data_IF_855220522997
#
_entry.id   IF_855220522997
#
_cell.length_a   1.000
_cell.length_b   1.000
_cell.length_c   1.000
_cell.angle_alpha   90.00
_cell.angle_beta   90.00
_cell.angle_gamma   90.00
#
_symmetry.space_group_name_H-M   'P 1'
#
loop_
_entity.id
_entity.type
_entity.pdbx_description
1 polymer ?
#
# COMPACT_ATOMS: atom_id res chain seq x y z
N UNK A 1 -17.24 1.01 14.34
CA UNK A 1 -15.39 0.97 13.93
C UNK A 1 -15.07 1.71 12.72
N UNK A 2 -14.54 2.57 13.15
CA UNK A 2 -14.23 3.46 11.85
C UNK A 2 -12.83 2.39 10.52
N UNK A 3 -12.94 2.97 9.34
CA UNK A 3 -12.31 2.37 8.36
C UNK A 3 -11.91 3.92 7.43
N UNK A 4 -10.14 3.90 7.04
CA UNK A 4 -9.65 4.72 6.66
C UNK A 4 -8.95 3.85 5.16
N UNK A 5 -8.87 4.83 3.59
CA UNK A 5 -8.56 4.83 2.99
C UNK A 5 -7.40 4.81 2.85
N UNK A 6 -6.04 3.81 2.95
CA UNK A 6 -4.56 4.39 3.27
C UNK A 6 -4.02 4.41 1.87
N UNK A 7 -3.41 5.91 1.83
CA UNK A 7 -2.63 6.01 0.83
C UNK A 7 -0.97 6.39 1.00
N UNK A 8 -0.03 6.30 0.63
CA UNK A 8 1.74 6.52 0.18
C UNK A 8 1.59 8.06 -0.06
N UNK A 9 2.25 9.00 0.87
CA UNK A 9 2.34 10.52 0.64
C UNK A 9 3.62 10.66 1.61
N UNK A 10 4.56 11.59 0.10
CA UNK A 10 5.71 12.07 0.80
C UNK A 10 5.75 13.28 0.11
N UNK A 11 6.33 14.20 0.59
CA UNK A 11 6.34 15.87 -0.38
C UNK A 11 8.11 16.29 -0.29
N UNK A 12 8.77 15.13 -0.18
CA UNK A 12 10.52 15.49 -0.82
C UNK A 12 10.92 13.63 -0.59
N UNK A 13 10.33 12.79 -0.36
CA UNK A 13 10.52 11.36 -0.54
C UNK A 13 11.38 10.90 -1.66
N UNK A 14 12.44 10.37 -1.66
CA UNK A 14 13.05 9.71 -2.90
C UNK A 14 11.84 8.67 -3.51
N UNK A 15 11.60 8.63 -4.81
CA UNK A 15 10.52 7.96 -5.29
C UNK A 15 11.38 6.95 -6.23
N UNK A 16 11.07 5.61 -6.16
CA UNK A 16 11.50 4.26 -6.63
C UNK A 16 10.14 4.66 -7.44
N UNK A 17 11.29 4.18 -8.71
CA UNK A 17 10.76 4.27 -10.38
C UNK A 17 10.27 2.48 -10.79
N UNK A 18 10.98 1.36 -9.87
CA UNK A 18 10.94 0.33 -10.43
C UNK A 18 11.04 -0.67 -9.27
N UNK A 19 10.46 -2.04 -9.16
CA UNK A 19 10.63 -3.45 -8.25
C UNK A 19 11.99 -3.79 -9.25
N UNK A 20 12.46 -4.23 -8.22
CA UNK A 20 14.20 -5.09 -7.81
C UNK A 20 13.85 -5.61 -9.24
N UNK A 21 14.84 -5.76 -9.94
CA UNK A 21 15.58 -6.67 -11.87
C UNK A 21 15.07 -8.11 -11.08
N UNK A 22 14.32 -8.70 -11.97
CA UNK A 22 13.84 -10.05 -12.26
C UNK A 22 12.08 -10.38 -11.48
N UNK A 23 11.68 -8.77 -10.91
CA UNK A 23 10.63 -9.10 -9.80
C UNK A 23 9.16 -9.33 -11.22
N UNK A 24 8.38 -9.75 -10.82
CA UNK A 24 7.05 -10.19 -11.75
C UNK A 24 6.83 -9.07 -12.41
N UNK A 25 5.79 -8.93 -13.16
CA UNK A 25 5.10 -8.16 -13.95
C UNK A 25 4.13 -7.51 -13.00
N UNK A 26 4.12 -6.09 -12.84
CA UNK A 26 3.31 -5.10 -12.23
C UNK A 26 1.87 -5.62 -11.76
N UNK A 27 1.22 -5.87 -12.61
CA UNK A 27 -0.66 -6.64 -12.36
C UNK A 27 -0.45 -7.62 -11.52
N UNK A 28 0.38 -8.57 -11.30
CA UNK A 28 0.51 -9.51 -10.32
C UNK A 28 0.80 -9.21 -8.50
N UNK A 29 1.26 -7.76 -8.43
CA UNK A 29 1.11 -7.35 -7.21
C UNK A 29 0.03 -6.59 -6.71
N UNK A 30 -1.25 -6.58 -7.79
CA UNK A 30 -2.29 -5.68 -7.66
C UNK A 30 -3.46 -7.24 -7.12
N UNK A 31 -3.45 -8.42 -7.84
CA UNK A 31 -3.75 -9.67 -7.42
C UNK A 31 -4.19 -10.58 -5.95
N UNK A 32 -3.16 -9.65 -4.91
CA UNK A 32 -3.61 -10.50 -3.66
C UNK A 32 -3.02 -11.46 -3.87
N UNK A 33 -1.87 -12.00 -4.55
CA UNK A 33 -1.74 -13.94 -4.39
C UNK A 33 -0.11 -13.42 -4.28
N UNK A 34 0.14 -14.62 -3.16
CA UNK A 34 1.98 -14.84 -3.08
C UNK A 34 2.43 -14.24 -3.65
N UNK A 35 3.57 -13.76 -3.74
CA UNK A 35 4.73 -13.23 -4.75
C UNK A 35 6.20 -14.13 -4.50
N UNK A 36 5.95 -14.43 -2.53
CA UNK A 36 7.33 -15.04 -2.44
C UNK A 36 8.54 -15.71 -3.70
N UNK A 37 7.69 -16.88 -4.20
CA UNK A 37 8.57 -17.71 -5.09
C UNK A 37 9.02 -17.32 -6.37
N UNK A 38 8.35 -15.95 -7.06
CA UNK A 38 8.79 -14.99 -8.26
C UNK A 38 9.13 -13.98 -8.11
N UNK A 39 9.57 -13.02 -6.86
CA UNK A 39 9.99 -12.01 -6.54
C UNK A 39 11.50 -12.28 -6.19
N UNK A 40 12.36 -11.19 -6.36
CA UNK A 40 13.81 -11.58 -6.18
C UNK A 40 13.87 -10.51 -4.22
N UNK A 41 13.81 -12.21 -3.43
CA UNK A 41 14.41 -11.58 -2.03
C UNK A 41 15.29 -11.05 -2.07
N UNK A 42 15.66 -9.73 -0.90
CA UNK A 42 16.65 -9.20 -0.85
C UNK A 42 17.45 -8.29 -2.20
N UNK A 43 16.43 -8.52 -3.10
CA UNK A 43 16.88 -7.64 -4.06
C UNK A 43 16.91 -5.79 -4.14
N UNK A 44 17.31 -5.15 -4.78
CA UNK A 44 17.99 -3.68 -4.49
C UNK A 44 16.75 -2.90 -5.30
N UNK A 45 16.31 -1.88 -4.67
CA UNK A 45 15.99 -0.69 -5.40
C UNK A 45 16.45 0.74 -5.19
N UNK A 46 16.44 1.28 -6.09
CA UNK A 46 16.97 2.86 -6.09
C UNK A 46 16.10 3.88 -6.38
N UNK A 47 16.40 5.64 -5.40
CA UNK A 47 16.13 6.96 -6.13
C UNK A 47 15.72 6.74 -7.08
N UNK A 48 14.83 7.22 -7.55
CA UNK A 48 14.58 7.67 -9.11
C UNK A 48 15.65 8.79 -9.57
N UNK A 49 16.37 8.70 -10.59
CA UNK A 49 16.85 9.71 -11.10
C UNK A 49 16.37 10.91 -12.07
N UNK A 50 15.10 10.56 -12.29
CA UNK A 50 13.68 11.60 -12.70
C UNK A 50 13.78 12.61 -11.56
N UNK A 51 14.24 12.04 -10.17
CA UNK A 51 13.59 13.19 -9.18
C UNK A 51 14.92 13.47 -7.88
N UNK A 52 15.71 14.00 -8.72
CA UNK A 52 17.78 14.22 -8.21
C UNK A 52 17.22 14.25 -6.87
N UNK A 53 16.65 15.58 -6.22
CA UNK A 53 16.54 16.21 -5.39
C UNK A 53 15.59 15.40 -3.66
N UNK A 54 14.79 14.97 -4.30
CA UNK A 54 14.23 13.77 -3.18
C UNK A 54 15.03 12.87 -3.17
N UNK A 55 15.34 13.25 -1.63
CA UNK A 55 16.40 12.15 -1.08
C UNK A 55 15.52 11.34 0.58
N UNK A 56 14.36 12.07 0.99
CA UNK A 56 14.11 11.70 2.31
C UNK A 56 13.34 10.02 2.52
N UNK A 57 13.89 9.48 3.83
CA UNK A 57 12.92 8.12 4.13
C UNK A 57 12.05 8.27 4.28
N UNK A 58 11.48 7.66 4.02
CA UNK A 58 10.16 7.26 5.17
C UNK A 58 9.82 6.13 5.27
N UNK A 59 8.39 6.15 6.38
CA UNK A 59 8.38 4.74 6.88
C UNK A 59 7.66 3.65 5.77
N UNK A 60 6.41 4.17 5.01
CA UNK A 60 6.03 4.46 3.93
C UNK A 60 6.45 5.24 2.45
N UNK A 61 7.30 4.44 1.44
CA UNK A 61 8.19 5.21 0.89
C UNK A 61 7.61 5.28 -0.36
N UNK A 62 7.50 6.67 -0.80
CA UNK A 62 6.80 6.65 -2.48
C UNK A 62 7.40 5.91 -3.43
N UNK A 63 6.80 5.25 -4.34
CA UNK A 63 7.15 4.55 -5.32
C UNK A 63 5.84 4.86 -6.67
N UNK A 64 7.07 4.42 -7.70
CA UNK A 64 5.59 4.85 -9.34
C UNK A 64 4.98 3.46 -9.56
N UNK A 65 4.81 2.18 -8.89
CA UNK A 65 4.90 0.77 -8.88
C UNK A 65 3.46 0.34 -8.20
N UNK A 66 2.65 1.37 -7.44
CA UNK A 66 1.79 1.26 -6.43
C UNK A 66 1.62 0.49 -5.22
N UNK A 67 2.99 0.39 -5.10
CA UNK A 67 2.82 -0.78 -3.95
C UNK A 67 3.45 0.11 -2.83
N UNK A 68 3.01 -1.10 -1.68
CA UNK A 68 3.50 -0.57 -0.43
C UNK A 68 4.51 -1.03 0.62
N UNK A 69 6.09 0.23 0.16
CA UNK A 69 7.35 -0.16 0.68
C UNK A 69 7.50 0.49 1.97
N UNK A 70 7.88 -0.39 2.95
CA UNK A 70 7.79 -0.45 4.26
C UNK A 70 8.91 -0.25 5.13
N UNK A 71 9.12 0.52 5.43
CA UNK A 71 10.52 0.51 6.71
C UNK A 71 10.39 -0.73 7.04
N UNK A 72 11.62 -1.02 8.25
CA UNK A 72 11.55 -2.34 9.12
C UNK A 72 10.86 -1.90 10.53
N UNK A 73 10.99 -0.69 10.57
CA UNK A 73 9.91 -0.60 12.01
C UNK A 73 8.80 -0.08 11.56
N UNK A 74 8.37 0.35 10.67
CA UNK A 74 6.59 0.28 10.24
C UNK A 74 6.17 -1.85 10.02
N UNK A 75 6.89 -2.19 9.60
CA UNK A 75 7.07 -3.73 9.26
C UNK A 75 6.86 -4.29 10.32
N UNK A 76 7.77 -3.85 11.95
CA UNK A 76 7.51 -4.30 13.23
C UNK A 76 6.50 -4.29 13.74
N UNK A 77 5.79 -2.62 13.59
CA UNK A 77 4.89 -2.60 14.09
C UNK A 77 3.45 -3.29 13.62
N UNK A 78 3.50 -3.65 12.16
CA UNK A 78 2.25 -3.99 11.31
C UNK A 78 2.50 -6.01 11.70
N UNK A 79 3.65 -6.09 11.96
CA UNK A 79 3.74 -7.17 12.85
C UNK A 79 3.00 -7.47 13.98
N UNK A 80 3.02 -6.99 14.98
CA UNK A 80 2.84 -6.79 16.19
C UNK A 80 1.08 -6.41 16.15
N UNK A 81 0.25 -5.64 15.68
CA UNK A 81 -0.57 -5.53 15.21
C UNK A 81 -1.42 -7.11 14.86
N UNK A 82 -0.58 -7.80 14.68
CA UNK A 82 -1.22 -9.33 14.19
C UNK A 82 -1.76 -8.96 12.80
N UNK A 83 -1.29 -8.42 11.90
CA UNK A 83 -1.80 -9.36 10.32
C UNK A 83 -1.56 -10.04 9.87
N UNK A 84 -2.90 -11.24 9.43
CA UNK A 84 -2.49 -12.05 9.48
C UNK A 84 -2.42 -12.42 7.98
N UNK A 85 -2.81 -11.58 6.64
CA UNK A 85 -3.01 -11.56 5.23
C UNK A 85 -1.32 -10.55 4.62
N UNK A 86 -0.13 -10.30 5.73
CA UNK A 86 0.59 -9.52 5.27
C UNK A 86 1.66 -10.67 5.03
N UNK A 87 2.36 -10.68 3.35
CA UNK A 87 3.43 -11.37 3.05
C UNK A 87 4.59 -9.92 2.71
N UNK A 88 5.71 -10.00 3.72
CA UNK A 88 6.70 -9.35 3.25
C UNK A 88 8.02 -9.85 2.13
N UNK A 89 7.98 -9.04 0.99
CA UNK A 89 9.07 -9.26 0.00
C UNK A 89 10.24 -8.53 0.18
N UNK A 90 11.39 -8.39 1.25
CA UNK A 90 12.51 -7.64 1.65
C UNK A 90 13.45 -7.22 0.50
N UNK A 91 13.79 -5.84 0.74
CA UNK A 91 14.59 -5.35 -0.24
C UNK A 91 15.78 -4.30 0.06
N UNK A 92 16.43 -3.69 -0.56
CA UNK A 92 17.53 -2.66 0.55
C UNK A 92 16.80 -1.52 -0.59
N UNK A 93 17.23 -0.09 -0.42
CA UNK A 93 17.06 1.02 -0.81
C UNK A 93 17.92 1.67 -1.26
N UNK A 94 18.58 1.95 -1.55
CA UNK A 94 19.81 2.90 -2.64
C UNK A 94 19.60 4.44 -2.85
N UNK A 95 20.29 5.16 -2.47
CA UNK A 95 20.22 6.57 -3.00
C UNK A 95 20.56 6.75 -4.63
N UNK A 96 20.14 8.16 -4.99
CA UNK A 96 20.70 8.59 -6.47
C UNK A 96 22.13 7.72 -6.50
N UNK A 97 23.15 7.72 -5.48
CA UNK A 97 24.72 7.41 -5.52
C UNK A 97 24.45 5.86 -5.62
N UNK A 98 24.07 5.18 -5.71
CA UNK A 98 23.98 4.12 -5.45
C UNK A 98 24.54 3.00 -4.22
N UNK A 99 24.46 4.07 -3.17
CA UNK A 99 24.90 4.33 -1.80
C UNK A 99 23.76 3.50 -0.51
N UNK A 100 23.13 2.14 -0.45
CA UNK A 100 22.69 1.66 0.62
C UNK A 100 21.91 3.09 2.05
N UNK A 101 20.97 3.06 2.11
CA UNK A 101 20.32 4.09 2.71
C UNK A 101 18.95 3.65 3.79
N UNK A 102 18.56 2.77 2.99
CA UNK A 102 17.10 1.58 3.66
C UNK A 102 17.67 0.31 3.16
N UNK A 103 18.57 -0.31 4.23
CA UNK A 103 19.25 -1.29 4.70
C UNK A 103 17.98 -2.48 4.85
N UNK A 104 16.87 -2.27 5.56
CA UNK A 104 15.81 -2.72 6.23
C UNK A 104 14.39 -2.46 5.64
N UNK A 105 13.95 -2.38 4.41
CA UNK A 105 12.78 -2.46 3.63
C UNK A 105 12.28 -3.41 3.48
N UNK A 106 10.91 -3.72 2.91
CA UNK A 106 10.50 -4.99 2.22
C UNK A 106 9.10 -4.35 1.71
N UNK A 107 8.77 -5.06 0.44
CA UNK A 107 7.19 -4.72 0.00
C UNK A 107 6.33 -5.43 0.62
N UNK A 108 5.41 -4.33 1.07
CA UNK A 108 4.27 -5.37 1.83
C UNK A 108 3.12 -5.77 0.95
N UNK A 109 2.71 -6.88 0.41
CA UNK A 109 1.96 -7.22 -0.06
C UNK A 109 0.72 -8.38 0.95
N UNK A 110 -0.25 -7.29 0.02
CA UNK A 110 -1.60 -7.71 1.32
C UNK A 110 -2.61 -8.85 0.71
N UNK A 111 -2.55 -10.39 1.00
CA UNK A 111 -2.61 -11.47 0.39
C UNK A 111 -4.17 -11.52 0.70
N UNK A 112 -5.14 -11.59 -0.44
CA UNK A 112 -6.69 -12.04 -0.79
C UNK A 112 -7.06 -10.44 -0.67
N UNK A 113 -8.33 -10.85 -0.78
CA UNK A 113 -8.91 -9.22 -0.70
C UNK A 113 -10.57 -9.73 0.46
N UNK A 114 -10.94 -8.66 0.91
CA UNK A 114 -12.34 -8.23 1.24
C UNK A 114 -13.18 -8.01 0.27
N UNK A 115 -14.49 -8.43 0.72
CA UNK A 115 -15.79 -7.82 -0.20
C UNK A 115 -16.25 -6.70 0.43
N UNK A 116 -15.78 -5.59 0.49
CA UNK A 116 -15.99 -4.41 1.85
C UNK A 116 -16.57 -3.29 0.84
N UNK A 117 -16.85 -3.13 -0.57
CA UNK A 117 -17.26 -1.97 -0.78
C UNK A 117 -18.72 -2.28 -1.04
N UNK A 118 -19.81 -1.29 -0.29
CA UNK A 118 -21.02 -1.09 -0.65
C UNK A 118 -21.15 -0.43 -1.79
N UNK A 119 -21.75 -1.49 -3.13
CA UNK A 119 -22.01 -1.14 -4.64
C UNK A 119 -23.17 -0.50 -4.84
N UNK A 120 -24.14 -0.84 -3.84
CA UNK A 120 -25.43 0.06 -3.96
C UNK A 120 -25.59 1.93 -3.70
N UNK A 121 -23.82 1.67 -2.57
CA UNK A 121 -24.25 2.99 -1.95
C UNK A 121 -23.40 4.06 -2.19
N UNK A 122 -22.62 3.55 -3.06
CA UNK A 122 -20.89 4.15 -3.44
C UNK A 122 -21.61 4.76 -4.68
N UNK A 123 -20.80 5.46 -5.20
CA UNK A 123 -20.91 6.59 -6.47
C UNK A 123 -19.56 6.19 -7.48
N UNK A 124 -19.35 5.10 -7.91
CA UNK A 124 -18.13 4.42 -8.82
C UNK A 124 -18.26 4.53 -10.05
N UNK A 125 -17.13 4.13 -10.88
CA UNK A 125 -17.25 3.69 -12.06
C UNK A 125 -16.42 2.41 -12.91
N UNK A 126 -16.58 1.48 -13.50
CA UNK A 126 -15.74 0.64 -13.90
C UNK A 126 -14.59 1.21 -14.52
N UNK A 127 -13.68 0.07 -14.59
CA UNK A 127 -12.45 0.40 -15.37
C UNK A 127 -12.83 0.07 -16.79
N UNK A 128 -12.14 0.40 -17.73
CA UNK A 128 -12.61 0.17 -18.90
C UNK A 128 -11.58 -1.08 -19.40
N UNK A 129 -10.76 -1.36 -19.00
CA UNK A 129 -9.70 -2.06 -19.56
C UNK A 129 -9.84 -3.53 -18.74
N UNK A 130 -10.33 -3.29 -17.38
CA UNK A 130 -10.35 -4.21 -16.07
C UNK A 130 -11.82 -4.38 -15.30
N UNK A 131 -12.80 -4.98 -16.35
CA UNK A 131 -14.18 -4.95 -16.01
C UNK A 131 -14.84 -5.36 -14.86
N UNK A 132 -13.99 -6.15 -14.25
CA UNK A 132 -14.53 -6.41 -13.20
C UNK A 132 -13.77 -5.30 -12.26
N UNK A 133 -12.77 -4.36 -12.13
CA UNK A 133 -12.41 -3.57 -11.43
C UNK A 133 -12.64 -1.56 -11.46
N UNK A 134 -12.66 -1.04 -10.17
CA UNK A 134 -13.84 -0.23 -10.07
C UNK A 134 -12.36 0.80 -10.74
N UNK A 135 -12.16 1.57 -11.80
CA UNK A 135 -11.65 2.24 -12.06
C UNK A 135 -11.35 4.00 -11.74
N UNK A 136 -12.39 4.41 -11.01
CA UNK A 136 -12.72 5.52 -10.45
C UNK A 136 -14.02 5.61 -8.97
N UNK A 137 -13.58 6.32 -7.89
CA UNK A 137 -15.18 6.16 -6.95
C UNK A 137 -14.77 7.91 -6.65
N UNK A 138 -16.09 8.24 -6.73
CA UNK A 138 -16.39 9.64 -6.38
C UNK A 138 -17.22 9.65 -5.18
N UNK A 139 -17.64 8.64 -4.77
CA UNK A 139 -18.34 8.19 -3.07
C UNK A 139 -18.06 6.91 -2.97
N UNK A 140 -16.59 7.05 -1.85
CA UNK A 140 -17.06 5.09 -1.23
C UNK A 140 -18.10 5.04 -0.22
N UNK A 141 -18.45 3.98 -0.05
CA UNK A 141 -19.54 3.31 1.59
C UNK A 141 -18.97 2.25 1.24
N UNK A 142 -18.70 1.79 2.65
CA UNK A 142 -18.44 0.48 2.57
C UNK A 142 -19.55 -0.30 3.53
N UNK A 143 -19.54 -1.84 3.32
CA UNK A 143 -20.97 -2.79 4.13
C UNK A 143 -19.92 -3.41 5.31
N UNK A 144 -20.08 -2.85 6.65
CA UNK A 144 -18.82 -3.30 7.33
C UNK A 144 -19.04 -4.41 8.23
N UNK A 145 -20.44 -4.99 7.65
CA UNK A 145 -21.16 -6.56 8.02
C UNK A 145 -20.17 -7.81 7.29
N UNK A 146 -20.09 -6.85 6.01
CA UNK A 146 -19.04 -8.34 5.25
C UNK A 146 -17.59 -7.84 5.00
N UNK A 147 -16.83 -7.61 5.90
CA UNK A 147 -15.39 -6.91 6.51
C UNK A 147 -15.41 -8.05 7.69
N UNK A 148 -14.47 -8.74 7.97
CA UNK A 148 -13.67 -9.69 8.50
C UNK A 148 -13.51 -9.24 9.92
N UNK A 149 -14.23 -9.43 11.05
CA UNK A 149 -13.46 -8.99 12.35
C UNK A 149 -11.98 -8.73 12.78
N UNK A 150 -11.36 -9.30 12.04
CA UNK A 150 -10.17 -9.62 12.14
C UNK A 150 -9.04 -8.64 10.37
N UNK A 151 -9.76 -8.68 10.17
CA UNK A 151 -9.46 -7.63 8.92
C UNK A 151 -9.05 -6.62 9.79
N UNK A 152 -7.52 -6.31 9.48
CA UNK A 152 -7.24 -5.23 10.21
C UNK A 152 -6.57 -3.62 8.69
N UNK A 153 -5.62 -4.39 7.85
CA UNK A 153 -5.47 -3.90 6.26
C UNK A 153 -5.78 -4.46 5.42
N UNK A 154 -6.14 -4.45 4.39
CA UNK A 154 -6.71 -5.09 3.08
C UNK A 154 -6.96 -3.74 2.10
N UNK A 155 -7.14 -4.81 1.16
CA UNK A 155 -7.67 -4.72 -0.72
C UNK A 155 -9.22 -4.59 -0.39
N UNK A 156 -9.65 -4.12 -1.46
CA UNK A 156 -10.73 -4.91 -1.92
C UNK A 156 -11.04 -5.55 -2.81
N UNK A 157 -11.97 -6.22 -3.54
CA UNK A 157 -12.33 -7.31 -4.45
C UNK A 157 -12.40 -6.60 -5.53
N UNK A 158 -13.24 -5.46 -5.53
CA UNK A 158 -13.97 -4.89 -6.74
C UNK A 158 -12.77 -3.26 -6.93
N UNK A 159 -11.79 -3.20 -6.46
CA UNK A 159 -10.87 -2.36 -6.32
C UNK A 159 -9.39 -2.76 -5.65
N UNK A 160 -8.58 -3.43 -6.18
CA UNK A 160 -7.40 -4.27 -5.39
C UNK A 160 -6.59 -3.10 -5.20
N UNK A 161 -5.92 -2.21 -5.91
CA UNK A 161 -5.31 -1.35 -5.31
C UNK A 161 -5.86 -0.38 -4.36
N UNK A 162 -6.96 -0.60 -3.69
CA UNK A 162 -7.52 0.28 -2.50
C UNK A 162 -7.49 0.02 -1.54
N UNK A 163 -6.34 0.28 -0.29
CA UNK A 163 -6.23 -0.17 0.72
C UNK A 163 -6.98 0.54 1.68
N UNK A 164 -7.70 -0.30 2.35
CA UNK A 164 -8.16 0.06 3.99
C UNK A 164 -7.93 -0.39 5.11
N UNK A 165 -7.36 0.32 5.85
CA UNK A 165 -6.75 0.25 6.92
C UNK A 165 -8.12 0.95 8.03
N UNK A 166 -8.00 -0.09 9.64
CA UNK A 166 -8.99 0.07 10.37
C UNK A 166 -8.09 1.06 11.38
N UNK A 167 -9.30 1.79 12.31
CA UNK A 167 -9.39 2.52 13.24
C UNK A 167 -7.87 2.62 13.78
N UNK A 168 -8.19 1.02 14.63
CA UNK A 168 -6.28 0.73 15.64
C UNK A 168 -5.27 1.17 15.19
N UNK A 169 -5.29 0.46 13.51
CA UNK A 169 -4.38 0.68 12.99
C UNK A 169 -3.82 1.68 12.90
N UNK A 170 -4.57 2.65 12.10
CA UNK A 170 -4.32 4.07 12.02
C UNK A 170 -3.59 4.84 13.68
N UNK A 171 -4.33 4.30 14.47
CA UNK A 171 -4.09 5.41 15.95
C UNK A 171 -2.64 4.76 16.25
N UNK A 172 -2.38 2.95 15.75
CA UNK A 172 -1.11 2.70 16.21
C UNK A 172 0.16 3.50 15.23
N UNK A 173 -0.01 3.77 13.95
CA UNK A 173 0.65 4.67 13.38
C UNK A 173 1.11 5.62 13.39
N UNK A 174 0.02 6.84 14.49
CA UNK A 174 0.09 8.14 14.53
C UNK A 174 0.92 8.14 16.36
N UNK A 175 0.89 7.41 16.94
CA UNK A 175 1.30 7.07 18.03
C UNK A 175 2.84 6.32 17.84
N UNK A 176 3.24 5.64 16.98
CA UNK A 176 4.35 5.63 16.59
C UNK A 176 5.10 6.45 16.08
N UNK A 177 4.44 7.93 15.37
CA UNK A 177 5.21 8.66 14.89
C UNK A 177 6.12 8.00 13.59
N UNK A 178 5.21 7.16 12.98
CA UNK A 178 5.69 6.47 11.39
C UNK A 178 5.03 7.71 10.34
N UNK A 179 5.70 7.67 9.54
CA UNK A 179 5.70 8.81 7.99
C UNK A 179 5.68 8.53 6.99
N UNK A 180 5.62 9.07 5.92
CA UNK A 180 5.17 8.88 4.38
C UNK A 180 3.62 8.03 4.00
N UNK A 181 2.91 8.33 5.03
CA UNK A 181 1.64 8.02 4.49
C UNK A 181 0.66 9.49 5.02
N UNK A 182 -0.78 9.23 4.53
CA UNK A 182 -2.18 9.87 4.76
C UNK A 182 -3.32 8.69 4.66
N UNK A 183 -4.37 9.58 5.30
CA UNK A 183 -5.43 8.80 5.83
C UNK A 183 -6.51 9.21 5.09
N UNK A 184 -7.68 9.30 4.90
CA UNK A 184 -8.89 9.73 4.57
C UNK A 184 -9.81 8.73 5.19
N UNK A 185 -11.25 9.48 5.65
CA UNK A 185 -12.10 8.83 6.07
C UNK A 185 -13.00 7.67 4.67
N UNK A 186 -12.70 6.61 5.04
CA UNK A 186 -13.30 5.38 3.62
C UNK A 186 -14.79 6.28 3.32
N UNK A 187 -15.73 6.13 4.76
CA UNK A 187 -17.11 6.63 4.21
C UNK A 187 -17.09 8.00 3.56
N UNK A 188 -17.60 8.17 2.10
CA UNK A 188 -17.93 9.48 1.65
C UNK A 188 -16.13 9.60 1.20
N UNK A 189 -15.45 9.27 1.11
CA UNK A 189 -14.36 9.21 0.10
C UNK A 189 -14.45 9.79 -1.27
N UNK A 190 -13.96 10.60 -1.99
CA UNK A 190 -14.34 11.36 -3.10
C UNK A 190 -13.27 10.55 -4.24
N UNK A 191 -12.38 9.63 -3.96
CA UNK A 191 -11.27 9.28 -4.95
C UNK A 191 -10.38 10.28 -4.79
N UNK A 192 -10.20 11.39 -4.79
CA UNK A 192 -9.14 12.30 -4.26
C UNK A 192 -7.96 12.17 -3.03
N UNK A 193 -6.93 12.15 -3.62
CA UNK A 193 -5.94 12.42 -2.58
C UNK A 193 -5.46 13.71 -2.61
N UNK A 194 -6.20 14.54 -2.10
CA UNK A 194 -6.02 15.83 -1.25
C UNK A 194 -4.97 16.33 -0.32
#
# INVERSE_FOLDING_TARGET
MNFFVFKIRSIEGGYIDEYPRNSPTDWKFDEGICLAKSFPMGGEVSFSDNHPDSRNLYDFQPNLMRAQLVSGRARKLIESLGLTNAEWLPVVVKDHQGNVVGPDYAFLNLLGAEDAIDLERSVYKMDPLEEDQIGRIKKLALKPASISPEAKMFRCTMERRLIIIREDVHAAFVEAGLTGFKVYNAEGWNGLEL
#
